data_IF_672799299407
#
_entry.id   IF_672799299407
#
_cell.length_a   1.000
_cell.length_b   1.000
_cell.length_c   1.000
_cell.angle_alpha   90.00
_cell.angle_beta   90.00
_cell.angle_gamma   90.00
#
_symmetry.space_group_name_H-M   'P 1'
#
loop_
_entity.id
_entity.type
_entity.pdbx_description
1 polymer ?
#
# COMPACT_ATOMS: atom_id res chain seq x y z
N UNK A 1 -25.18 -11.68 -1.71
CA UNK A 1 -23.74 -11.37 -1.58
C UNK A 1 -23.63 -9.99 -2.66
N UNK A 2 -23.23 -9.13 -2.56
CA UNK A 2 -22.43 -8.13 -3.33
C UNK A 2 -21.46 -8.43 -3.97
N UNK A 3 -21.19 -8.14 -4.92
CA UNK A 3 -20.46 -8.48 -5.99
C UNK A 3 -19.03 -7.57 -6.07
N UNK A 4 -18.21 -8.28 -5.92
CA UNK A 4 -16.79 -7.16 -5.30
C UNK A 4 -16.79 -5.89 -6.99
N UNK A 5 -16.51 -5.15 -6.82
CA UNK A 5 -16.60 -4.49 -7.80
C UNK A 5 -15.14 -4.59 -8.65
N UNK A 6 -14.53 -4.01 -9.57
CA UNK A 6 -13.37 -4.09 -10.24
C UNK A 6 -12.55 -2.91 -9.64
N UNK A 7 -13.01 -1.94 -8.93
CA UNK A 7 -12.08 -1.31 -7.96
C UNK A 7 -11.81 -1.83 -6.80
N UNK A 8 -12.71 -2.88 -6.09
CA UNK A 8 -12.21 -3.77 -5.11
C UNK A 8 -10.90 -4.62 -5.42
N UNK A 9 -10.93 -5.29 -6.62
CA UNK A 9 -10.26 -6.30 -6.86
C UNK A 9 -8.88 -5.91 -7.25
N UNK A 10 -8.69 -4.30 -7.97
CA UNK A 10 -7.47 -3.91 -7.82
C UNK A 10 -6.95 -3.06 -6.65
N UNK A 11 -8.30 -2.76 -5.54
CA UNK A 11 -7.65 -2.18 -4.42
C UNK A 11 -7.72 -0.56 -4.55
N UNK A 12 -7.92 0.31 -5.45
CA UNK A 12 -8.25 1.48 -5.86
C UNK A 12 -9.68 2.09 -5.58
N UNK A 13 -9.12 3.40 -5.62
CA UNK A 13 -10.30 3.90 -5.36
C UNK A 13 -11.50 4.45 -6.34
N UNK A 14 -12.04 4.89 -6.31
CA UNK A 14 -13.09 4.91 -7.64
C UNK A 14 -12.74 6.21 -8.05
N UNK A 15 -12.14 7.26 -7.79
CA UNK A 15 -11.49 8.36 -8.25
C UNK A 15 -10.40 8.28 -8.67
N UNK A 16 -9.58 6.57 -8.61
CA UNK A 16 -8.51 6.37 -8.92
C UNK A 16 -8.03 6.97 -10.34
N UNK A 17 -6.83 7.41 -10.89
CA UNK A 17 -6.52 7.59 -12.11
C UNK A 17 -5.81 6.89 -12.77
N UNK A 18 -5.44 6.54 -14.29
CA UNK A 18 -5.12 5.90 -14.84
C UNK A 18 -3.79 5.40 -14.34
N UNK A 19 -2.73 6.43 -14.10
CA UNK A 19 -1.69 5.64 -13.17
C UNK A 19 -1.54 4.74 -12.19
N UNK A 20 -2.79 5.23 -11.01
CA UNK A 20 -3.09 4.98 -10.00
C UNK A 20 -3.61 3.19 -10.45
N UNK A 21 -4.48 2.96 -11.21
CA UNK A 21 -5.28 1.73 -11.90
C UNK A 21 -4.07 0.91 -12.28
N UNK A 22 -3.14 1.45 -13.03
CA UNK A 22 -2.00 1.04 -13.69
C UNK A 22 -1.03 0.02 -12.80
N UNK A 23 -0.10 1.28 -12.05
CA UNK A 23 0.40 0.95 -10.99
C UNK A 23 0.06 -0.42 -9.90
N UNK A 24 -1.47 -0.51 -9.73
CA UNK A 24 -1.68 -1.54 -9.14
C UNK A 24 -2.10 -2.43 -9.80
N UNK A 25 -2.71 -2.63 -10.92
CA UNK A 25 -2.05 -4.22 -11.93
C UNK A 25 -0.90 -4.16 -11.41
N UNK A 26 0.18 -3.86 -11.55
CA UNK A 26 1.54 -4.14 -12.05
C UNK A 26 2.29 -4.40 -10.89
N UNK A 27 1.47 -3.90 -9.80
CA UNK A 27 2.31 -4.57 -8.34
C UNK A 27 1.25 -5.85 -8.02
N UNK A 28 0.11 -5.85 -7.90
CA UNK A 28 -0.52 -7.38 -7.82
C UNK A 28 -0.06 -8.52 -9.00
N UNK A 29 0.06 -8.06 -10.25
CA UNK A 29 0.67 -9.11 -11.41
C UNK A 29 1.90 -9.57 -11.15
N UNK A 30 2.98 -8.81 -10.16
CA UNK A 30 4.30 -9.30 -9.79
C UNK A 30 4.05 -10.31 -8.36
N UNK A 31 3.08 -10.17 -7.77
CA UNK A 31 2.31 -10.87 -6.78
C UNK A 31 1.80 -12.43 -7.22
N UNK A 32 0.72 -12.33 -8.18
CA UNK A 32 0.19 -13.23 -8.37
C UNK A 32 0.63 -14.05 -9.70
N UNK A 33 1.80 -13.58 -10.32
CA UNK A 33 2.62 -14.30 -11.63
C UNK A 33 2.62 -15.78 -11.41
N UNK A 34 1.94 -16.45 -12.57
CA UNK A 34 2.64 -17.83 -12.02
C UNK A 34 4.09 -18.42 -12.10
N UNK A 35 5.22 -17.38 -12.22
CA UNK A 35 6.57 -17.91 -12.18
C UNK A 35 6.76 -17.91 -11.00
N UNK A 36 6.07 -16.42 -10.31
CA UNK A 36 6.38 -16.43 -8.86
C UNK A 36 5.63 -17.46 -7.36
N UNK A 37 4.44 -17.65 -8.13
CA UNK A 37 4.59 -18.60 -7.03
C UNK A 37 4.24 -20.48 -7.55
N UNK A 38 5.00 -20.70 -8.80
CA UNK A 38 5.18 -21.86 -9.02
C UNK A 38 5.42 -22.89 -7.78
N UNK A 39 6.56 -22.75 -7.05
CA UNK A 39 7.37 -23.16 -5.73
C UNK A 39 6.51 -22.90 -4.77
N UNK A 40 5.44 -22.62 -4.83
CA UNK A 40 4.37 -22.40 -3.71
C UNK A 40 3.20 -23.58 -3.35
N UNK A 41 2.73 -23.94 -4.51
CA UNK A 41 1.77 -25.12 -4.74
C UNK A 41 0.39 -24.40 -5.01
N UNK A 42 0.38 -22.93 -5.40
CA UNK A 42 -1.00 -22.23 -5.23
C UNK A 42 -1.07 -21.93 -6.93
N UNK A 43 -2.20 -22.30 -7.28
CA UNK A 43 -3.15 -21.76 -8.24
C UNK A 43 -3.29 -20.48 -8.29
N UNK A 44 -2.93 -19.30 -8.68
CA UNK A 44 -2.97 -17.86 -8.51
C UNK A 44 -3.82 -17.33 -10.09
N UNK A 45 -4.23 -18.39 -11.44
CA UNK A 45 -4.54 -18.21 -12.60
C UNK A 45 -6.01 -17.35 -12.78
N UNK A 46 -7.11 -18.09 -11.55
CA UNK A 46 -8.29 -17.64 -11.53
C UNK A 46 -8.23 -15.92 -11.77
N UNK A 47 -7.33 -15.61 -10.13
CA UNK A 47 -7.04 -14.13 -9.82
C UNK A 47 -6.63 -13.42 -10.41
N UNK A 48 -5.54 -14.05 -11.38
CA UNK A 48 -4.69 -13.15 -12.20
C UNK A 48 -5.37 -12.84 -13.48
N UNK A 49 -6.51 -13.46 -13.68
CA UNK A 49 -7.47 -13.33 -14.78
C UNK A 49 -8.68 -12.06 -14.45
N UNK A 50 -9.20 -12.11 -13.06
CA UNK A 50 -10.08 -11.24 -12.86
C UNK A 50 -8.95 -9.51 -12.72
N UNK A 51 -7.65 -9.85 -12.21
CA UNK A 51 -7.19 -8.61 -12.17
C UNK A 51 -6.96 -7.61 -13.68
N UNK A 52 -6.82 -8.51 -14.77
CA UNK A 52 -6.85 -8.12 -15.79
C UNK A 52 -7.84 -7.70 -16.49
N UNK A 53 -9.00 -8.18 -16.24
CA UNK A 53 -10.18 -8.11 -16.43
C UNK A 53 -10.83 -6.82 -16.03
N UNK A 54 -10.34 -6.32 -14.90
CA UNK A 54 -10.57 -4.91 -13.56
C UNK A 54 -9.61 -4.21 -14.96
N UNK A 55 -8.48 -4.52 -15.00
CA UNK A 55 -7.14 -3.51 -15.99
C UNK A 55 -7.90 -2.61 -16.84
N UNK A 56 -8.37 -3.93 -17.66
CA UNK A 56 -9.26 -3.75 -19.05
C UNK A 56 -9.91 -2.50 -19.15
N UNK A 57 -11.38 -3.06 -18.27
CA UNK A 57 -12.22 -1.93 -18.09
C UNK A 57 -12.12 -0.80 -17.32
N UNK A 58 -11.25 -0.83 -16.36
CA UNK A 58 -11.00 0.53 -15.85
C UNK A 58 -9.88 1.70 -16.49
N UNK A 59 -9.08 0.89 -17.55
CA UNK A 59 -8.34 1.42 -18.34
C UNK A 59 -8.59 2.11 -19.30
N UNK A 60 -10.06 1.90 -19.67
CA UNK A 60 -10.50 2.59 -20.64
C UNK A 60 -11.61 3.22 -20.57
N UNK A 61 -11.25 4.81 -20.50
CA UNK A 61 -12.68 5.69 -20.09
C UNK A 61 -13.84 5.55 -20.54
N UNK A 62 -14.31 4.75 -21.62
CA UNK A 62 -15.62 4.75 -22.10
C UNK A 62 -16.11 3.31 -21.33
N UNK A 63 -15.31 2.17 -20.87
CA UNK A 63 -15.64 1.07 -21.13
C UNK A 63 -15.74 1.26 -19.29
N UNK A 64 -15.00 1.81 -18.57
CA UNK A 64 -14.76 2.87 -17.12
C UNK A 64 -16.34 3.37 -17.18
N UNK A 65 -16.70 3.99 -17.85
CA UNK A 65 -18.07 4.89 -17.79
C UNK A 65 -18.89 4.08 -17.74
N UNK A 66 -19.52 3.22 -19.08
CA UNK A 66 -20.23 2.30 -18.85
C UNK A 66 -20.29 1.17 -17.81
N UNK A 67 -19.53 0.83 -16.84
CA UNK A 67 -19.19 0.04 -15.99
C UNK A 67 -19.58 0.93 -14.61
N UNK A 68 -19.35 2.11 -14.56
CA UNK A 68 -19.79 2.71 -13.81
C UNK A 68 -21.32 3.38 -13.62
N UNK A 69 -21.64 3.22 -14.52
CA UNK A 69 -23.50 3.90 -14.69
C UNK A 69 -23.85 2.36 -14.47
N UNK A 70 -23.44 1.07 -14.62
CA UNK A 70 -23.89 -0.60 -14.17
C UNK A 70 -24.00 -0.81 -12.79
N UNK A 71 -22.57 -0.87 -12.69
CA UNK A 71 -22.70 -0.80 -10.80
C UNK A 71 -23.75 0.22 -10.08
N UNK A 72 -22.86 1.80 -10.16
CA UNK A 72 -23.19 2.92 -9.50
C UNK A 72 -24.74 3.97 -10.00
N UNK A 73 -24.85 3.38 -11.00
CA UNK A 73 -25.88 4.69 -12.11
C UNK A 73 -27.42 4.18 -10.93
N UNK A 74 -27.48 3.43 -10.46
CA UNK A 74 -28.94 3.14 -9.52
C UNK A 74 -28.53 3.94 -7.99
N UNK A 75 -27.44 3.94 -7.57
CA UNK A 75 -27.15 4.62 -6.04
C UNK A 75 -27.23 6.19 -6.47
N UNK A 76 -26.77 6.63 -7.73
CA UNK A 76 -27.26 8.15 -7.67
C UNK A 76 -28.50 8.77 -7.86
N UNK A 77 -29.58 7.38 -8.29
CA UNK A 77 -30.62 7.70 -8.03
C UNK A 77 -31.76 7.27 -6.91
N UNK A 78 -30.85 6.96 -6.19
CA UNK A 78 -31.56 6.60 -4.46
C UNK A 78 -30.77 7.74 -4.03
N UNK A 79 -29.60 8.41 -3.93
CA UNK A 79 -29.73 9.71 -3.38
C UNK A 79 -30.45 11.13 -3.70
N UNK A 80 -30.89 11.07 -4.60
CA UNK A 80 -32.21 12.06 -4.76
C UNK A 80 -33.67 11.59 -3.96
N UNK A 81 -34.08 9.99 -3.41
CA UNK A 81 -34.87 9.70 -2.53
C UNK A 81 -34.95 9.72 -1.00
N UNK A 82 -33.50 9.81 -0.92
CA UNK A 82 -33.65 9.71 0.86
C UNK A 82 -33.49 10.68 1.47
N UNK A 83 -34.17 12.06 0.79
CA UNK A 83 -34.53 12.68 2.32
C UNK A 83 -36.14 12.03 2.81
N UNK A 84 -36.25 10.98 3.47
CA UNK A 84 -36.93 10.96 4.43
C UNK A 84 -36.12 9.79 5.19
N UNK A 85 -36.52 10.53 6.37
CA UNK A 85 -35.71 9.94 7.20
C UNK A 85 -36.65 8.87 7.96
N UNK A 86 -36.09 7.47 8.20
CA UNK A 86 -36.84 6.19 8.80
C UNK A 86 -35.94 5.65 9.47
N UNK A 87 -35.94 4.98 10.77
CA UNK A 87 -35.03 4.30 11.35
C UNK A 87 -35.06 3.24 11.36
N UNK A 88 -33.92 2.42 10.92
CA UNK A 88 -33.78 0.69 10.47
C UNK A 88 -33.70 0.76 9.25
N UNK A 89 -32.04 1.22 9.09
CA UNK A 89 -31.85 -0.05 7.99
C UNK A 89 -30.01 -0.44 8.74
N UNK A 90 -30.02 -1.76 8.76
CA UNK A 90 -28.58 -1.93 8.79
C UNK A 90 -27.55 -1.77 8.25
N UNK A 91 -26.70 -0.57 8.09
CA UNK A 91 -25.86 -0.40 7.72
C UNK A 91 -24.66 -1.82 7.61
N UNK A 92 -25.14 -2.26 6.92
CA UNK A 92 -23.56 -3.40 6.51
C UNK A 92 -22.43 -2.36 5.30
N UNK A 93 -21.61 -1.94 6.76
CA UNK A 93 -20.36 -2.15 6.81
C UNK A 93 -19.93 -2.29 5.48
N UNK A 94 -19.53 -1.58 4.53
CA UNK A 94 -18.79 -2.07 3.25
C UNK A 94 -17.71 -2.22 3.75
N UNK A 95 -17.59 -3.88 3.07
CA UNK A 95 -16.08 -4.43 3.25
C UNK A 95 -15.24 -4.44 3.03
N UNK A 96 -14.37 -3.62 3.34
CA UNK A 96 -13.28 -3.15 2.62
C UNK A 96 -12.12 -4.24 1.98
N UNK A 97 -12.30 -4.37 0.94
CA UNK A 97 -11.06 -5.04 0.08
C UNK A 97 -10.00 -5.50 0.72
N UNK A 98 -9.38 -6.38 1.00
CA UNK A 98 -8.04 -6.82 2.02
C UNK A 98 -6.97 -5.98 0.78
N UNK A 99 -7.30 -6.37 -0.29
CA UNK A 99 -6.28 -5.46 -1.14
C UNK A 99 -5.71 -3.96 -1.35
N UNK A 100 -7.12 -3.23 -0.96
CA UNK A 100 -6.80 -1.91 -0.30
C UNK A 100 -5.83 -2.16 0.98
N UNK A 101 -5.95 -2.53 1.76
CA UNK A 101 -4.81 -2.36 2.72
C UNK A 101 -3.44 -3.00 2.36
N UNK A 102 -3.18 -3.96 1.09
CA UNK A 102 -2.26 -4.10 0.87
C UNK A 102 -1.55 -3.27 -0.25
N UNK A 103 -2.39 -2.79 -0.60
CA UNK A 103 -1.94 -1.47 -1.40
C UNK A 103 -1.11 -0.42 -0.78
N UNK A 104 -2.19 -0.17 0.46
CA UNK A 104 -1.60 0.97 1.16
C UNK A 104 -0.28 0.39 2.25
N UNK A 105 -0.03 -0.63 2.24
CA UNK A 105 1.18 -1.49 3.17
C UNK A 105 2.01 -1.25 1.80
N UNK A 106 1.82 -1.36 0.72
CA UNK A 106 2.84 -0.90 -0.38
C UNK A 106 3.53 0.30 -0.89
N UNK A 107 2.67 1.17 -0.17
CA UNK A 107 2.65 2.70 -1.24
C UNK A 107 3.74 2.79 0.20
N UNK A 108 3.38 2.94 1.25
CA UNK A 108 4.40 2.92 2.79
C UNK A 108 5.22 2.46 2.41
N UNK A 109 5.56 1.03 2.44
CA UNK A 109 6.81 0.42 2.11
C UNK A 109 7.81 1.26 0.96
N UNK A 110 7.14 1.64 0.43
CA UNK A 110 8.30 2.46 -1.15
C UNK A 110 8.09 3.78 -0.65
N UNK A 111 6.89 4.86 0.41
CA UNK A 111 7.64 5.77 0.98
C UNK A 111 8.66 5.92 2.03
N UNK A 112 8.77 4.63 2.82
CA UNK A 112 9.51 4.38 3.80
C UNK A 112 11.39 4.33 3.13
N UNK A 113 11.23 3.60 2.09
CA UNK A 113 12.06 3.50 1.40
C UNK A 113 12.98 4.38 0.48
N UNK A 114 11.90 5.16 0.07
CA UNK A 114 12.36 6.53 -0.84
C UNK A 114 12.96 7.58 0.42
N UNK A 115 11.97 8.17 1.20
CA UNK A 115 12.38 8.84 2.52
C UNK A 115 13.89 8.24 2.50
N UNK A 116 14.14 7.10 3.09
CA UNK A 116 15.02 6.47 4.15
C UNK A 116 16.60 7.25 3.21
N UNK A 117 16.53 6.86 1.70
CA UNK A 117 17.57 7.12 0.64
C UNK A 117 17.60 9.22 0.82
N UNK A 118 16.98 9.37 0.59
CA UNK A 118 16.92 10.89 0.62
C UNK A 118 17.58 10.91 1.98
N UNK A 119 16.95 10.79 3.44
CA UNK A 119 17.80 11.01 4.83
C UNK A 119 19.07 10.98 4.86
N UNK A 120 19.64 9.49 4.02
CA UNK A 120 21.48 9.14 4.28
C UNK A 120 21.92 9.98 3.20
N UNK A 121 21.59 10.52 2.06
CA UNK A 121 22.06 11.53 1.14
C UNK A 121 22.39 13.11 2.36
N UNK A 122 20.97 13.20 2.68
CA UNK A 122 21.62 14.84 3.28
C UNK A 122 22.57 14.44 4.91
N UNK A 123 22.32 12.78 5.42
CA UNK A 123 23.46 12.69 6.46
C UNK A 123 24.96 12.70 5.96
N UNK A 124 24.86 12.24 4.76
CA UNK A 124 26.57 11.84 3.86
C UNK A 124 27.09 13.40 3.86
N UNK A 125 26.27 14.47 3.57
CA UNK A 125 26.52 15.60 2.97
C UNK A 125 26.70 16.30 4.52
N UNK A 126 26.43 16.05 5.69
CA UNK A 126 26.13 16.52 6.78
C UNK A 126 27.47 16.48 7.54
N UNK A 127 28.12 15.62 7.34
CA UNK A 127 29.43 15.02 7.74
C UNK A 127 30.73 16.06 6.97
N UNK A 128 31.55 16.59 8.38
CA UNK A 128 32.35 17.50 7.67
C UNK A 128 33.53 16.24 6.98
N UNK A 129 33.41 16.67 6.09
CA UNK A 129 34.57 16.12 4.77
C UNK A 129 36.00 16.87 5.90
N UNK A 130 36.88 16.62 6.09
CA UNK A 130 38.27 17.13 6.49
C UNK A 130 38.83 16.82 5.54
N UNK A 131 38.45 18.10 4.47
CA UNK A 131 39.36 18.77 3.21
C UNK A 131 39.70 19.92 3.04
N UNK A 132 40.83 20.41 2.98
CA UNK A 132 41.89 21.64 2.72
C UNK A 132 41.38 22.18 1.47
N UNK A 133 41.26 23.90 2.02
CA UNK A 133 41.09 24.51 0.94
C UNK A 133 40.89 24.56 -0.40
N UNK A 134 40.06 25.83 -0.98
CA UNK A 134 39.27 26.18 -2.02
C UNK A 134 37.64 25.71 -2.55
N UNK A 135 37.12 26.24 -2.08
CA UNK A 135 36.26 26.77 -3.09
C UNK A 135 35.00 27.14 -2.23
N UNK A 136 35.03 29.09 -2.42
CA UNK A 136 33.54 29.50 -1.71
C UNK A 136 32.23 29.31 -2.75
N UNK A 137 32.03 28.02 -3.14
CA UNK A 137 30.46 27.90 -3.38
C UNK A 137 29.86 27.91 -2.68
N UNK A 138 28.67 28.75 -2.98
CA UNK A 138 27.40 29.50 -2.91
C UNK A 138 26.85 28.97 -1.55
N UNK A 139 26.67 29.40 -0.73
CA UNK A 139 25.76 29.42 0.58
C UNK A 139 24.21 29.13 0.11
N UNK A 140 24.12 30.14 -0.51
CA UNK A 140 23.07 30.14 -0.85
C UNK A 140 21.98 29.13 -1.98
N UNK A 141 22.98 28.50 -2.84
CA UNK A 141 22.34 27.18 -3.38
C UNK A 141 22.07 25.82 -2.92
N UNK A 142 23.22 26.19 -1.65
CA UNK A 142 23.02 24.82 -0.70
C UNK A 142 21.89 25.08 0.23
N UNK A 143 21.69 26.17 0.57
CA UNK A 143 20.24 26.12 1.42
C UNK A 143 19.10 26.06 0.63
N UNK A 144 18.55 26.46 -0.64
CA UNK A 144 17.89 26.42 -1.15
C UNK A 144 17.79 24.61 -1.90
N UNK A 145 18.35 23.83 -1.58
CA UNK A 145 18.39 22.55 -2.05
C UNK A 145 18.33 21.54 -1.11
N UNK A 146 18.33 21.84 0.07
CA UNK A 146 18.36 21.55 1.35
C UNK A 146 16.96 21.63 1.67
N UNK A 147 16.59 23.12 1.47
CA UNK A 147 14.78 23.15 1.88
C UNK A 147 13.92 22.54 0.87
N UNK A 148 14.49 22.70 -0.18
CA UNK A 148 13.75 21.26 -1.20
C UNK A 148 13.38 20.11 -0.81
N UNK A 149 14.38 19.60 -0.29
CA UNK A 149 14.49 18.08 0.16
C UNK A 149 13.69 17.95 1.34
N UNK A 150 13.73 18.83 2.75
CA UNK A 150 13.45 19.16 3.76
C UNK A 150 11.70 18.78 3.30
N UNK A 151 10.86 19.96 2.53
CA UNK A 151 9.72 19.68 1.76
C UNK A 151 9.24 18.20 1.18
N UNK A 152 10.48 17.48 0.43
CA UNK A 152 10.16 16.52 -0.18
C UNK A 152 9.47 15.54 1.03
N UNK A 153 10.79 15.08 1.83
CA UNK A 153 10.89 14.19 3.29
C UNK A 153 9.52 14.52 3.78
N UNK A 154 9.03 15.77 4.21
CA UNK A 154 7.78 16.11 4.96
C UNK A 154 6.61 15.66 3.85
N UNK A 155 6.52 15.86 2.67
CA UNK A 155 5.32 15.92 2.05
C UNK A 155 5.13 14.08 1.59
N UNK A 156 6.31 13.37 1.71
CA UNK A 156 6.51 11.78 2.28
C UNK A 156 5.92 11.74 3.37
N UNK A 157 6.10 12.10 4.62
CA UNK A 157 5.90 11.91 6.06
C UNK A 157 4.10 12.36 5.99
N UNK A 158 4.13 12.88 5.30
CA UNK A 158 2.42 13.10 5.60
C UNK A 158 1.54 12.16 4.79
N UNK A 159 1.43 11.80 3.70
CA UNK A 159 1.62 10.34 3.11
C UNK A 159 1.19 9.51 3.68
N UNK A 160 2.58 9.22 4.27
CA UNK A 160 2.74 8.15 5.72
C UNK A 160 1.94 7.86 6.59
N UNK A 161 1.64 8.96 7.09
CA UNK A 161 0.50 8.99 7.67
C UNK A 161 -1.05 8.64 7.58
N UNK A 162 -1.84 8.97 6.46
CA UNK A 162 -2.57 8.45 5.99
C UNK A 162 -2.83 7.00 5.69
N UNK A 163 -1.36 6.30 4.99
CA UNK A 163 -1.44 4.81 5.17
C UNK A 163 -1.66 4.14 6.64
N UNK A 164 -0.56 4.54 7.24
CA UNK A 164 -0.82 4.26 8.80
C UNK A 164 -2.15 4.20 9.49
N UNK A 165 -2.69 5.00 8.80
CA UNK A 165 -4.12 5.43 9.34
C UNK A 165 -5.04 4.17 9.30
N UNK A 166 -5.08 3.73 7.45
CA UNK A 166 -6.13 3.03 7.14
C UNK A 166 -5.43 1.66 7.65
N UNK A 167 -4.01 1.08 7.33
CA UNK A 167 -3.57 -0.11 7.84
C UNK A 167 -4.15 -0.21 9.62
N UNK A 168 -4.03 0.69 10.21
CA UNK A 168 -4.24 0.70 11.87
C UNK A 168 -5.88 0.34 11.96
N UNK A 169 -6.77 1.25 11.64
CA UNK A 169 -8.23 1.07 11.31
C UNK A 169 -8.42 -0.42 11.02
N UNK A 170 -8.01 -1.22 9.96
CA UNK A 170 -8.28 -2.49 10.00
C UNK A 170 -7.50 -3.55 10.57
N UNK A 171 -6.98 -2.73 11.32
CA UNK A 171 -6.66 -4.19 12.79
C UNK A 171 -5.26 -4.82 12.80
N UNK A 172 -4.44 -4.12 11.47
CA UNK A 172 -3.30 -4.81 10.90
C UNK A 172 -2.00 -4.74 11.93
N UNK A 173 -1.57 -5.48 12.43
CA UNK A 173 0.06 -5.01 13.19
C UNK A 173 1.01 -4.27 12.29
N UNK A 174 1.58 -3.69 13.06
CA UNK A 174 2.79 -3.12 12.14
C UNK A 174 3.89 -4.15 11.99
N UNK A 175 4.00 -5.06 12.98
CA UNK A 175 4.66 -6.22 12.25
C UNK A 175 4.62 -6.87 10.97
N UNK A 176 3.37 -6.76 10.59
CA UNK A 176 2.80 -7.32 9.18
C UNK A 176 2.51 -6.48 8.15
N UNK A 177 3.15 -5.23 8.54
CA UNK A 177 3.25 -4.22 7.11
C UNK A 177 4.31 -4.27 6.15
N UNK A 178 5.33 -5.45 6.47
CA UNK A 178 6.48 -5.71 5.55
C UNK A 178 5.45 -6.78 4.01
N UNK A 179 6.00 -6.50 2.77
CA UNK A 179 5.58 -7.17 1.68
C UNK A 179 6.02 -8.26 2.05
N UNK A 180 6.54 -8.75 2.79
CA UNK A 180 6.42 -10.91 2.52
C UNK A 180 5.05 -11.03 3.46
N UNK A 181 4.99 -10.54 4.75
CA UNK A 181 3.51 -10.83 5.41
C UNK A 181 2.89 -10.61 4.70
N UNK A 182 2.67 -9.14 3.95
CA UNK A 182 1.23 -8.87 3.01
C UNK A 182 1.20 -9.70 1.70
N UNK A 183 2.36 -10.30 1.12
CA UNK A 183 2.07 -10.73 -0.11
C UNK A 183 1.80 -11.69 0.51
N UNK A 184 2.13 -12.63 1.06
CA UNK A 184 1.67 -14.06 1.57
C UNK A 184 -0.01 -14.40 2.02
N UNK A 185 0.20 -13.40 3.10
CA UNK A 185 -1.88 -13.50 3.04
C UNK A 185 -2.69 -12.96 2.20
N UNK A 186 -1.82 -12.11 0.87
CA UNK A 186 -2.84 -11.89 0.03
C UNK A 186 -2.89 -13.31 -1.24
N UNK A 187 -2.14 -13.47 -1.46
CA UNK A 187 -2.50 -14.95 -2.29
C UNK A 187 -2.86 -15.75 -1.62
N UNK A 188 -3.34 -16.40 -0.49
CA UNK A 188 -4.21 -16.76 0.13
C UNK A 188 -5.56 -16.26 0.53
N UNK A 189 -5.32 -15.09 0.71
CA UNK A 189 -6.98 -14.58 0.18
C UNK A 189 -7.79 -14.46 -1.09
N UNK A 190 -6.81 -14.26 -1.91
CA UNK A 190 -6.88 -14.04 -3.52
C UNK A 190 -7.67 -15.76 -3.47
N UNK A 191 -7.37 -16.80 -2.81
CA UNK A 191 -8.06 -18.19 -3.25
C UNK A 191 -8.91 -18.60 -2.69
N UNK A 192 -9.23 -18.19 -1.16
CA UNK A 192 -10.81 -17.50 -0.68
C UNK A 192 -10.90 -16.38 -0.03
N UNK A 193 -11.61 -15.65 -0.71
CA UNK A 193 -11.61 -14.68 -0.54
C UNK A 193 -12.61 -14.21 0.38
N UNK A 194 -13.61 -15.33 1.03
CA UNK A 194 -14.36 -14.94 2.47
C UNK A 194 -13.71 -15.38 3.89
N UNK A 195 -12.32 -15.72 3.48
CA UNK A 195 -11.88 -15.86 5.18
C UNK A 195 -11.11 -14.58 5.61
N UNK A 196 -11.29 -14.06 6.39
CA UNK A 196 -11.20 -13.24 7.32
C UNK A 196 -9.30 -12.93 7.23
N UNK A 197 -9.15 -11.98 6.89
CA UNK A 197 -7.68 -11.69 6.68
C UNK A 197 -6.61 -11.92 8.04
N UNK A 198 -7.28 -11.19 9.25
CA UNK A 198 -6.92 -11.61 10.64
C UNK A 198 -6.60 -12.90 11.18
N UNK A 199 -7.58 -14.09 10.44
CA UNK A 199 -6.82 -15.43 10.27
C UNK A 199 -5.40 -16.11 9.21
N UNK A 200 -5.79 -15.28 8.46
CA UNK A 200 -4.43 -15.36 7.82
C UNK A 200 -3.20 -15.00 8.03
N UNK A 201 -3.32 -13.81 8.44
CA UNK A 201 -2.26 -13.06 9.87
C UNK A 201 -1.58 -14.09 10.84
N UNK A 202 -2.73 -14.49 11.54
CA UNK A 202 -1.98 -15.67 12.20
C UNK A 202 -2.08 -17.04 11.78
N UNK A 203 -2.32 -17.41 10.68
CA UNK A 203 -1.67 -18.73 9.95
C UNK A 203 -0.21 -18.22 9.57
N UNK A 204 0.27 -16.67 9.41
CA UNK A 204 1.64 -16.52 8.51
C UNK A 204 2.59 -16.56 9.70
N UNK A 205 2.19 -16.16 10.78
CA UNK A 205 2.90 -16.35 12.14
C UNK A 205 3.30 -17.60 12.37
N UNK A 206 2.20 -18.50 12.69
CA UNK A 206 2.84 -19.78 12.46
C UNK A 206 3.53 -20.71 11.67
N UNK A 207 3.24 -20.15 10.38
CA UNK A 207 4.14 -20.17 8.99
C UNK A 207 5.24 -19.43 8.76
N UNK A 208 6.10 -19.04 9.62
CA UNK A 208 7.15 -18.00 9.83
C UNK A 208 7.31 -19.56 11.05
N UNK A 209 6.73 -19.77 11.99
CA UNK A 209 7.73 -20.20 12.94
C UNK A 209 7.88 -21.84 12.93
N UNK A 210 7.22 -22.30 11.73
CA UNK A 210 7.66 -23.80 11.20
C UNK A 210 8.35 -24.15 10.30
N UNK A 211 8.35 -22.89 9.35
CA UNK A 211 9.04 -23.14 8.04
C UNK A 211 10.31 -22.31 8.28
N UNK A 212 10.27 -21.47 8.39
CA UNK A 212 11.80 -20.28 8.59
C UNK A 212 13.38 -21.08 9.38
N UNK A 213 14.27 -20.81 8.73
CA UNK A 213 15.15 -21.78 9.62
C UNK A 213 15.62 -20.40 10.57
N UNK A 214 16.12 -20.28 11.81
CA UNK A 214 16.72 -19.51 12.60
C UNK A 214 17.47 -18.12 12.15
N UNK A 215 18.41 -18.26 11.27
CA UNK A 215 18.79 -17.74 9.82
C UNK A 215 18.18 -16.54 9.26
N UNK A 216 16.53 -16.95 9.18
CA UNK A 216 15.85 -16.17 8.06
C UNK A 216 14.80 -15.35 9.35
N UNK A 217 14.90 -16.11 10.27
CA UNK A 217 13.59 -15.01 11.40
C UNK A 217 14.26 -14.23 11.98
N UNK A 218 15.82 -14.40 11.77
CA UNK A 218 16.25 -13.38 12.63
C UNK A 218 16.72 -12.22 11.44
N UNK A 219 16.75 -12.30 10.13
CA UNK A 219 16.74 -11.40 8.74
C UNK A 219 15.17 -10.94 9.05
N UNK A 220 13.99 -11.55 9.19
CA UNK A 220 12.88 -11.04 9.05
C UNK A 220 12.94 -10.08 10.31
N UNK A 221 13.24 -10.11 11.27
CA UNK A 221 13.23 -9.68 12.80
C UNK A 221 13.76 -8.16 12.42
N UNK A 222 15.30 -8.55 11.72
CA UNK A 222 16.23 -7.14 11.57
C UNK A 222 15.23 -5.94 10.65
N UNK A 223 14.99 -6.79 9.50
CA UNK A 223 14.24 -5.88 8.22
C UNK A 223 12.98 -4.99 9.11
N UNK A 224 12.18 -5.85 9.78
CA UNK A 224 11.08 -5.16 10.33
C UNK A 224 11.70 -3.98 10.89
N UNK A 225 12.60 -4.28 11.99
CA UNK A 225 13.08 -2.98 12.98
C UNK A 225 13.61 -2.42 12.45
N UNK A 226 14.18 -1.88 11.01
CA UNK A 226 14.83 -0.91 10.49
C UNK A 226 13.99 -0.17 9.46
N UNK A 227 12.58 -1.03 9.37
CA UNK A 227 11.36 -0.49 8.84
C UNK A 227 10.61 0.49 9.81
N UNK A 228 10.58 -0.11 10.77
CA UNK A 228 10.00 0.43 12.04
C UNK A 228 10.85 1.78 12.24
N UNK A 229 12.46 1.65 12.22
CA UNK A 229 13.56 2.87 12.43
C UNK A 229 13.24 3.80 11.64
N UNK A 230 13.17 3.47 10.52
CA UNK A 230 13.00 4.40 9.20
C UNK A 230 11.87 5.38 9.38
N UNK A 231 10.49 4.60 9.51
CA UNK A 231 9.49 5.07 9.39
C UNK A 231 9.25 6.10 10.87
N UNK A 232 9.83 6.04 11.75
CA UNK A 232 9.80 6.78 12.96
C UNK A 232 10.68 7.94 12.78
N UNK A 233 12.11 7.96 12.18
CA UNK A 233 12.40 9.20 11.70
C UNK A 233 10.95 10.00 10.41
N UNK A 234 11.17 9.08 9.53
CA UNK A 234 10.19 10.07 8.80
C UNK A 234 9.11 10.50 9.26
N UNK A 235 8.36 9.69 9.85
CA UNK A 235 7.02 10.53 10.95
C UNK A 235 7.29 11.72 11.73
N UNK A 236 8.82 12.41 11.88
CA UNK A 236 9.58 12.99 13.01
C UNK A 236 9.17 14.59 11.65
N UNK A 237 9.43 14.25 10.78
CA UNK A 237 9.32 15.66 9.82
C UNK A 237 7.63 16.37 10.03
N UNK A 238 6.85 15.06 10.19
CA UNK A 238 5.81 15.63 10.24
C UNK A 238 5.11 16.41 11.27
N UNK A 239 5.74 16.29 12.12
CA UNK A 239 5.59 16.57 13.34
C UNK A 239 6.38 18.06 13.61
N UNK A 240 7.07 18.57 12.82
CA UNK A 240 7.49 19.76 12.51
C UNK A 240 6.98 20.73 11.40
N UNK A 241 6.10 20.15 10.64
CA UNK A 241 5.44 20.94 9.77
C UNK A 241 3.90 21.68 10.64
#
# INVERSE_FOLDING_TARGET
MKSRTYYDILGVSRDATLEEITTAKNALAKVYHPDANVHKNIDTTAFMQEILEAYRVLADPEQRKAYDQEIFGSETARVFRTFKVGPDDDTKEDTVSFVTYWNAAAQLNDIVTRSSRLMEREAKRKKPVRRRFFHRSDKSERSSVDSLRERQITQLSLQAVQYITELKMAGISMDHWNAEAMNWVLVRWGQKKDTDYHVLFNRYAAYIEQSKSGAEKMKLRSQNRQFHNNLKKLLSYALKA
#
